data_IF_630348775451
#
_entry.id   IF_630348775451
#
_cell.length_a   1.000
_cell.length_b   1.000
_cell.length_c   1.000
_cell.angle_alpha   90.00
_cell.angle_beta   90.00
_cell.angle_gamma   90.00
#
_symmetry.space_group_name_H-M   'P 1'
#
loop_
_entity.id
_entity.type
_entity.pdbx_description
1 polymer ?
#
# COMPACT_ATOMS: atom_id res chain seq x y z
N UNK A 1 -49.36 -25.76 -2.97
CA UNK A 1 -49.06 -26.09 -1.87
C UNK A 1 -47.96 -26.30 -1.92
N UNK A 2 -47.82 -28.08 -1.67
CA UNK A 2 -46.76 -29.13 -1.85
C UNK A 2 -45.77 -28.75 -2.53
N UNK A 3 -45.73 -28.98 -3.96
CA UNK A 3 -45.06 -28.42 -4.66
C UNK A 3 -44.45 -26.98 -4.90
N UNK A 4 -44.35 -26.29 -4.60
CA UNK A 4 -44.25 -24.64 -4.20
C UNK A 4 -43.00 -25.02 -2.75
N UNK A 5 -43.37 -25.67 -1.99
CA UNK A 5 -42.82 -25.99 -0.53
C UNK A 5 -40.94 -27.09 -1.13
N UNK A 6 -41.41 -27.92 -2.24
CA UNK A 6 -40.68 -28.51 -2.56
C UNK A 6 -39.50 -27.95 -3.20
N UNK A 7 -39.95 -27.28 -4.23
CA UNK A 7 -39.51 -26.51 -5.48
C UNK A 7 -38.39 -25.51 -4.73
N UNK A 8 -39.30 -24.41 -3.41
CA UNK A 8 -38.75 -23.22 -2.51
C UNK A 8 -37.20 -23.81 -1.84
N UNK A 9 -37.76 -25.78 -1.32
CA UNK A 9 -36.65 -26.19 -0.83
C UNK A 9 -35.28 -26.45 -1.23
N UNK A 10 -35.41 -26.61 -2.65
CA UNK A 10 -34.63 -27.34 -3.53
C UNK A 10 -33.63 -26.27 -4.03
N UNK A 11 -34.01 -25.18 -4.26
CA UNK A 11 -34.10 -23.73 -4.53
C UNK A 11 -32.66 -23.23 -3.14
N UNK A 12 -33.30 -23.22 -1.97
CA UNK A 12 -32.72 -23.05 -0.55
C UNK A 12 -31.47 -23.80 -0.68
N UNK A 13 -31.77 -25.11 -0.74
CA UNK A 13 -30.38 -26.06 -0.28
C UNK A 13 -29.07 -25.86 -1.92
N UNK A 14 -29.85 -25.36 -3.49
CA UNK A 14 -29.11 -25.25 -4.20
C UNK A 14 -28.01 -23.83 -4.15
N UNK A 15 -28.66 -22.48 -3.22
CA UNK A 15 -28.10 -21.43 -2.55
C UNK A 15 -27.11 -22.13 -1.74
N UNK A 16 -27.37 -22.41 -0.76
CA UNK A 16 -26.10 -22.92 0.19
C UNK A 16 -25.34 -23.28 0.05
N UNK A 17 -25.68 -25.05 -1.31
CA UNK A 17 -24.27 -25.34 -1.79
C UNK A 17 -23.55 -24.25 -2.60
N UNK A 18 -24.11 -23.35 -3.71
CA UNK A 18 -23.13 -22.54 -4.13
C UNK A 18 -22.92 -21.65 -3.11
N UNK A 19 -23.29 -20.72 -2.58
CA UNK A 19 -22.68 -20.16 -1.04
C UNK A 19 -21.14 -20.80 -0.18
N UNK A 20 -21.62 -22.16 0.12
CA UNK A 20 -19.94 -22.51 0.53
C UNK A 20 -19.14 -22.49 -0.85
N UNK A 21 -19.55 -23.10 -1.41
CA UNK A 21 -18.59 -23.52 -2.99
C UNK A 21 -18.01 -21.91 -3.65
N UNK A 22 -18.87 -21.43 -3.87
CA UNK A 22 -18.43 -19.83 -4.42
C UNK A 22 -18.41 -18.42 -3.76
N UNK A 23 -18.65 -18.79 -2.44
CA UNK A 23 -18.74 -17.44 -1.25
C UNK A 23 -17.89 -17.00 -1.02
N UNK A 24 -16.98 -17.16 -1.10
CA UNK A 24 -15.29 -15.89 -1.00
C UNK A 24 -15.31 -15.34 -2.10
N UNK A 25 -15.08 -16.05 -3.63
CA UNK A 25 -15.46 -15.31 -4.86
C UNK A 25 -16.65 -13.92 -4.57
N UNK A 26 -17.84 -14.73 -4.30
CA UNK A 26 -18.94 -13.64 -4.35
C UNK A 26 -18.47 -12.45 -3.04
N UNK A 27 -17.85 -13.15 -2.05
CA UNK A 27 -17.69 -11.98 -1.11
C UNK A 27 -16.82 -11.31 -1.43
N UNK A 28 -15.57 -11.27 -2.19
CA UNK A 28 -14.36 -10.64 -2.97
C UNK A 28 -14.84 -9.99 -4.15
N UNK A 29 -16.03 -10.28 -4.61
CA UNK A 29 -16.80 -9.85 -5.78
C UNK A 29 -17.61 -8.14 -4.60
N UNK A 30 -18.71 -8.74 -3.44
CA UNK A 30 -18.86 -7.68 -2.93
C UNK A 30 -17.76 -6.79 -2.39
N UNK A 31 -16.99 -6.92 -1.81
CA UNK A 31 -16.25 -6.42 -1.23
C UNK A 31 -15.36 -5.39 -2.04
N UNK A 32 -15.03 -5.13 -3.32
CA UNK A 32 -15.01 -4.27 -4.51
C UNK A 32 -16.12 -3.26 -4.38
N UNK A 33 -17.59 -3.36 -4.44
CA UNK A 33 -18.46 -2.50 -3.83
C UNK A 33 -19.11 -1.91 -2.77
N UNK A 34 -18.40 -2.78 -1.48
CA UNK A 34 -18.93 -2.53 -0.18
C UNK A 34 -17.89 -3.03 0.66
N UNK A 35 -17.64 -2.48 1.96
CA UNK A 35 -16.90 -2.86 2.89
C UNK A 35 -17.72 -2.12 4.10
N UNK A 36 -17.66 -2.74 5.04
CA UNK A 36 -18.70 -2.39 6.29
C UNK A 36 -17.83 -2.36 7.30
N UNK A 37 -17.95 -1.38 8.55
CA UNK A 37 -17.45 -0.96 9.87
C UNK A 37 -16.10 -0.55 9.91
N UNK A 38 -15.46 0.68 9.07
CA UNK A 38 -14.31 1.44 9.25
C UNK A 38 -14.07 2.14 10.08
N UNK A 39 -13.39 1.63 10.56
CA UNK A 39 -12.32 2.55 11.77
C UNK A 39 -11.03 3.00 11.82
N UNK A 40 -10.91 4.05 12.36
CA UNK A 40 -9.61 4.74 12.48
C UNK A 40 -8.61 4.21 13.47
N UNK A 41 -7.24 3.78 13.27
CA UNK A 41 -6.58 2.82 13.75
C UNK A 41 -5.01 3.70 13.97
N UNK A 42 -4.42 3.36 14.81
CA UNK A 42 -3.42 4.56 15.32
C UNK A 42 -1.71 4.30 14.11
N UNK A 43 -2.01 5.45 14.15
CA UNK A 43 -0.60 5.38 12.83
C UNK A 43 0.78 5.31 13.28
N UNK A 44 1.16 6.00 14.55
CA UNK A 44 2.59 5.86 15.09
C UNK A 44 2.03 4.69 16.55
N UNK A 45 3.25 4.16 16.71
CA UNK A 45 4.50 4.10 16.20
C UNK A 45 4.63 3.39 14.69
N UNK A 46 5.90 4.01 14.25
CA UNK A 46 5.54 3.82 12.62
C UNK A 46 7.38 2.88 12.50
N UNK A 47 7.48 1.76 12.40
CA UNK A 47 8.66 0.41 12.02
C UNK A 47 8.42 -0.13 10.72
N UNK A 48 9.99 -0.55 10.10
CA UNK A 48 9.67 -1.52 9.29
C UNK A 48 10.53 -2.12 9.83
N UNK A 49 10.06 -3.43 9.83
CA UNK A 49 10.77 -4.68 10.59
C UNK A 49 11.59 -6.08 9.56
N UNK A 50 11.76 -5.37 8.46
CA UNK A 50 12.26 -6.27 7.63
C UNK A 50 11.39 -7.01 6.69
N UNK A 51 10.39 -7.04 6.42
CA UNK A 51 9.37 -7.63 5.84
C UNK A 51 7.90 -7.01 5.92
N UNK A 52 7.90 -5.61 6.47
CA UNK A 52 7.15 -4.92 6.77
C UNK A 52 6.87 -3.85 7.05
N UNK A 53 5.45 -3.63 7.43
CA UNK A 53 5.59 -2.49 8.16
C UNK A 53 4.44 -2.93 9.59
N UNK A 54 5.35 -2.01 10.68
CA UNK A 54 4.58 -2.14 11.98
C UNK A 54 3.76 -0.62 12.60
N UNK A 55 2.56 -0.79 11.98
CA UNK A 55 2.08 0.59 12.17
C UNK A 55 0.99 0.48 13.51
N UNK A 56 1.24 1.05 14.54
CA UNK A 56 0.51 1.50 16.31
C UNK A 56 0.61 0.13 16.18
N UNK A 57 1.70 -0.73 16.22
CA UNK A 57 2.08 -1.79 16.49
C UNK A 57 1.47 -3.24 15.54
N UNK A 58 0.56 -2.50 14.98
CA UNK A 58 0.12 -3.60 14.31
C UNK A 58 0.90 -4.10 12.51
N UNK A 59 1.40 -5.60 12.67
CA UNK A 59 2.16 -6.27 11.61
C UNK A 59 1.42 -5.74 10.00
N UNK A 60 1.80 -5.56 9.27
CA UNK A 60 1.54 -5.45 7.79
C UNK A 60 2.82 -5.68 6.85
N UNK A 61 2.62 -7.02 6.27
CA UNK A 61 3.38 -7.65 5.87
C UNK A 61 3.62 -7.23 4.36
N UNK A 62 4.62 -7.04 3.97
CA UNK A 62 4.99 -6.68 2.13
C UNK A 62 5.00 -8.05 1.36
N UNK A 63 4.40 -9.25 1.57
CA UNK A 63 4.07 -9.84 1.21
C UNK A 63 2.59 -10.39 0.06
N UNK A 64 2.54 -10.50 -0.71
CA UNK A 64 1.60 -10.37 -1.92
C UNK A 64 1.17 -11.23 -1.85
N UNK A 65 -0.10 -11.44 -2.80
CA UNK A 65 -1.41 -12.26 -2.78
C UNK A 65 -0.32 -14.20 -3.24
N UNK A 66 0.45 -13.82 -3.78
CA UNK A 66 1.25 -15.60 -4.48
C UNK A 66 2.40 -15.84 -3.15
N UNK A 67 2.50 -15.04 -1.78
CA UNK A 67 3.41 -15.38 -0.75
C UNK A 67 4.72 -15.24 -0.98
N UNK A 68 5.15 -14.33 -2.57
CA UNK A 68 6.40 -13.53 -2.51
C UNK A 68 6.55 -11.97 -2.45
N UNK A 69 7.44 -11.37 -1.92
CA UNK A 69 7.59 -10.10 -1.82
C UNK A 69 7.10 -9.01 -2.53
N UNK A 70 5.90 -8.26 -2.35
CA UNK A 70 5.91 -7.27 -3.27
C UNK A 70 7.31 -6.78 -3.96
N UNK A 71 7.45 -5.90 -4.95
CA UNK A 71 8.81 -5.06 -5.37
C UNK A 71 8.91 -4.15 -4.77
N UNK A 72 9.08 -4.19 -3.46
CA UNK A 72 9.34 -2.88 -2.55
C UNK A 72 10.86 -2.56 -2.12
N UNK A 73 11.43 -1.50 -2.23
CA UNK A 73 12.90 -1.29 -1.97
C UNK A 73 12.45 0.00 -0.84
N UNK A 74 13.02 0.11 0.17
CA UNK A 74 12.93 0.92 1.06
C UNK A 74 14.67 1.43 1.31
N UNK A 75 14.66 2.46 1.12
CA UNK A 75 16.20 3.08 1.91
C UNK A 75 16.36 4.74 2.32
N UNK A 76 17.32 4.69 2.84
CA UNK A 76 17.21 5.74 3.44
C UNK A 76 18.31 7.18 2.57
N UNK A 77 18.04 8.02 2.88
CA UNK A 77 18.62 8.58 1.72
C UNK A 77 19.56 9.55 2.73
N UNK A 78 19.99 10.35 1.84
CA UNK A 78 21.58 11.58 2.29
C UNK A 78 21.12 12.37 3.38
N UNK A 79 19.52 12.22 3.38
CA UNK A 79 19.34 13.22 4.42
C UNK A 79 18.50 12.56 5.87
N UNK A 80 18.87 11.72 5.97
CA UNK A 80 18.48 10.44 6.86
C UNK A 80 16.89 9.96 6.82
N UNK A 81 16.67 10.63 5.44
CA UNK A 81 14.82 10.12 5.22
C UNK A 81 14.52 8.89 4.49
N UNK A 82 13.73 8.27 5.02
CA UNK A 82 13.32 6.88 4.19
C UNK A 82 12.51 7.17 3.01
N UNK A 83 12.85 6.72 2.27
CA UNK A 83 11.99 6.53 0.96
C UNK A 83 11.76 4.96 0.52
N UNK A 84 10.41 5.25 -0.04
CA UNK A 84 9.25 4.08 -0.52
C UNK A 84 9.67 3.89 -2.00
N UNK A 85 10.52 3.12 -2.92
CA UNK A 85 10.41 2.90 -4.35
C UNK A 85 9.73 1.68 -4.63
N UNK A 86 8.97 1.46 -5.44
CA UNK A 86 7.92 0.90 -6.26
C UNK A 86 7.67 0.83 -7.42
N UNK A 87 7.58 -0.19 -8.52
CA UNK A 87 7.52 0.49 -9.89
C UNK A 87 7.79 1.62 -9.96
N UNK A 88 9.37 1.68 -10.21
CA UNK A 88 10.28 2.95 -10.89
C UNK A 88 9.45 4.25 -10.14
N UNK A 89 8.43 4.20 -8.98
CA UNK A 89 7.75 5.39 -8.34
C UNK A 89 8.74 6.05 -7.28
N UNK A 90 9.07 6.80 -6.35
CA UNK A 90 9.40 6.91 -5.07
C UNK A 90 8.71 7.70 -4.29
N UNK A 91 8.65 7.25 -3.38
CA UNK A 91 7.60 8.09 -1.93
C UNK A 91 8.52 8.44 -0.58
N UNK A 92 8.96 9.21 -0.55
CA UNK A 92 9.65 9.56 0.76
C UNK A 92 8.77 9.75 2.00
N UNK A 93 8.72 8.79 3.17
CA UNK A 93 7.85 8.03 4.30
C UNK A 93 8.33 9.67 5.28
N UNK A 94 8.97 10.05 5.36
CA UNK A 94 9.78 10.98 6.14
C UNK A 94 11.17 10.18 7.15
N UNK A 95 11.30 11.00 8.22
CA UNK A 95 12.57 11.19 8.83
C UNK A 95 12.74 9.72 9.77
N UNK A 96 14.26 8.80 9.56
CA UNK A 96 14.62 8.02 10.25
C UNK A 96 15.10 8.42 11.55
N UNK A 97 14.06 7.68 12.54
CA UNK A 97 14.00 7.75 13.91
C UNK A 97 15.18 7.65 14.79
N UNK A 98 15.24 6.14 14.19
CA UNK A 98 16.65 4.96 14.54
C UNK A 98 17.91 5.47 14.33
N UNK A 99 18.87 4.87 15.12
CA UNK A 99 20.14 4.72 14.24
C UNK A 99 20.24 3.99 13.59
N UNK A 100 20.87 3.94 12.72
CA UNK A 100 21.73 2.90 11.83
C UNK A 100 22.19 1.31 12.69
N UNK A 101 21.56 0.17 12.82
CA UNK A 101 21.83 -0.97 13.39
C UNK A 101 23.19 -1.27 13.31
N UNK A 102 24.27 -1.45 14.01
CA UNK A 102 25.67 -1.94 14.04
C UNK A 102 25.65 -3.23 13.56
N UNK A 103 24.53 -3.92 14.00
CA UNK A 103 24.67 -5.64 13.08
C UNK A 103 24.12 -5.63 11.66
N UNK A 104 23.54 -4.64 11.10
CA UNK A 104 23.52 -4.33 10.05
C UNK A 104 22.02 -4.71 9.42
N UNK A 105 21.27 -5.04 10.57
CA UNK A 105 19.54 -5.43 10.23
C UNK A 105 18.46 -4.64 9.87
N UNK A 106 18.02 -4.92 8.95
CA UNK A 106 17.15 -3.64 8.31
C UNK A 106 16.14 -3.52 8.92
N UNK A 107 15.64 -3.51 10.02
CA UNK A 107 15.11 -2.47 10.83
C UNK A 107 15.15 -1.58 10.89
N UNK A 108 14.03 -0.57 11.45
CA UNK A 108 14.71 0.60 11.74
C UNK A 108 13.11 1.71 11.98
N UNK A 109 12.92 2.68 13.04
CA UNK A 109 12.19 3.01 13.35
C UNK A 109 12.10 4.66 12.28
N UNK A 110 10.63 4.94 12.32
CA UNK A 110 10.37 6.37 11.25
C UNK A 110 9.43 7.18 12.02
N UNK A 111 9.26 8.55 11.64
CA UNK A 111 8.28 9.29 11.29
C UNK A 111 7.92 9.68 10.38
N UNK A 112 6.39 9.98 10.23
CA UNK A 112 5.63 10.97 9.47
C UNK A 112 6.21 12.80 9.59
N UNK A 113 6.51 13.24 8.53
CA UNK A 113 6.47 14.82 8.73
C UNK A 113 5.23 15.45 9.35
N UNK A 114 6.20 16.50 10.09
CA UNK A 114 4.57 17.06 10.83
C UNK A 114 3.42 17.73 9.69
N UNK A 115 3.76 17.91 8.88
CA UNK A 115 2.95 18.46 7.74
C UNK A 115 1.99 17.49 7.17
N UNK A 116 2.41 16.00 7.28
CA UNK A 116 1.85 15.04 6.60
C UNK A 116 0.25 14.56 7.23
N UNK A 117 -0.40 14.00 6.03
CA UNK A 117 -2.11 13.68 6.83
C UNK A 117 -1.73 12.22 5.88
N UNK A 118 -1.31 11.62 7.85
CA UNK A 118 -1.22 10.32 7.79
C UNK A 118 -2.58 9.84 8.03
N UNK A 119 -3.31 8.25 7.37
CA UNK A 119 -4.75 8.14 8.01
C UNK A 119 -4.29 6.07 7.79
N UNK A 120 -4.48 5.61 9.14
CA UNK A 120 -4.28 4.24 8.64
C UNK A 120 -5.79 3.70 9.24
N UNK A 121 -6.43 3.01 8.28
CA UNK A 121 -8.00 2.59 8.67
C UNK A 121 -8.19 1.11 8.42
N UNK A 122 -9.16 0.40 8.90
CA UNK A 122 -9.43 -1.03 8.88
C UNK A 122 -10.83 -1.01 8.07
N UNK A 123 -10.99 -1.98 7.87
CA UNK A 123 -13.01 -2.39 7.02
C UNK A 123 -13.04 -3.97 6.88
N UNK A 124 -14.07 -4.26 6.94
CA UNK A 124 -14.39 -5.68 6.75
C UNK A 124 -15.55 -6.41 5.63
N UNK A 125 -15.43 -7.54 5.14
CA UNK A 125 -16.22 -7.88 4.01
C UNK A 125 -17.54 -7.57 5.02
N UNK A 126 -18.52 -6.77 3.42
CA UNK A 126 -20.17 -6.46 3.83
C UNK A 126 -20.77 -8.77 4.08
N UNK A 127 -20.47 -9.50 3.61
CA UNK A 127 -20.60 -10.80 3.14
C UNK A 127 -19.32 -11.98 3.79
N UNK A 128 -19.51 -12.58 5.16
CA UNK A 128 -18.10 -13.64 4.77
C UNK A 128 -18.69 -14.63 4.49
N UNK A 129 -18.31 -15.91 4.36
CA UNK A 129 -18.38 -17.31 3.58
C UNK A 129 -18.20 -18.50 4.85
N UNK A 130 -19.14 -19.41 4.11
CA UNK A 130 -18.38 -20.18 5.01
C UNK A 130 -17.89 -21.52 5.24
N UNK A 131 -17.06 -22.31 5.63
CA UNK A 131 -16.02 -23.00 5.66
C UNK A 131 -16.09 -24.46 6.63
N UNK A 132 -17.24 -24.57 6.24
CA UNK A 132 -17.80 -26.09 6.57
C UNK A 132 -17.18 -27.33 6.31
N UNK A 133 -15.87 -27.59 5.21
CA UNK A 133 -15.24 -28.69 4.96
C UNK A 133 -13.41 -28.80 5.09
N UNK A 134 -13.04 -27.39 5.56
CA UNK A 134 -11.54 -26.85 6.00
C UNK A 134 -11.12 -27.76 7.24
N UNK A 135 -11.02 -29.00 7.13
CA UNK A 135 -10.71 -29.76 8.47
C UNK A 135 -8.98 -29.70 8.62
N UNK A 136 -8.83 -28.83 9.73
CA UNK A 136 -7.68 -29.27 10.08
C UNK A 136 -7.40 -30.42 11.19
N UNK A 137 -6.55 -31.02 10.42
CA UNK A 137 -6.36 -32.78 11.18
C UNK A 137 -5.13 -31.66 12.61
N UNK A 138 -4.37 -31.55 12.60
CA UNK A 138 -3.60 -30.65 13.22
C UNK A 138 -4.04 -29.51 14.62
N UNK A 139 -5.04 -29.06 14.13
CA UNK A 139 -5.46 -28.09 14.94
C UNK A 139 -6.91 -28.33 16.06
N UNK A 140 -7.21 -29.14 16.02
CA UNK A 140 -8.61 -29.44 16.59
C UNK A 140 -9.66 -29.33 16.28
N UNK A 141 -9.19 -27.98 15.98
CA UNK A 141 -10.75 -27.15 15.58
C UNK A 141 -10.77 -26.31 14.12
N UNK A 142 -12.06 -26.09 13.56
CA UNK A 142 -12.03 -25.50 11.92
C UNK A 142 -13.00 -24.85 12.09
N UNK A 143 -12.24 -23.25 11.25
CA UNK A 143 -12.84 -22.27 11.14
C UNK A 143 -14.81 -22.74 11.24
N UNK A 144 -15.43 -22.08 10.93
CA UNK A 144 -16.69 -21.82 10.43
C UNK A 144 -17.31 -21.02 10.17
N UNK A 145 -16.75 -19.95 9.60
CA UNK A 145 -16.65 -19.06 8.70
C UNK A 145 -15.77 -17.88 8.71
N UNK A 146 -15.01 -17.78 7.48
CA UNK A 146 -14.81 -16.46 7.17
C UNK A 146 -15.10 -15.17 6.65
N UNK A 147 -13.77 -14.29 6.44
CA UNK A 147 -14.24 -13.04 6.09
C UNK A 147 -12.93 -12.14 5.97
N UNK A 148 -12.81 -11.33 4.85
CA UNK A 148 -12.05 -10.89 4.75
C UNK A 148 -11.73 -8.93 5.84
N UNK A 149 -10.77 -8.93 6.26
CA UNK A 149 -10.70 -7.46 7.16
C UNK A 149 -9.21 -6.87 6.05
N UNK A 150 -9.57 -6.06 5.77
CA UNK A 150 -8.88 -4.77 5.27
C UNK A 150 -8.08 -3.72 5.86
N UNK A 151 -6.97 -3.13 5.50
CA UNK A 151 -5.90 -2.45 6.10
C UNK A 151 -5.80 -1.46 5.06
N UNK A 152 -6.20 0.09 5.52
CA UNK A 152 -5.80 1.06 3.86
C UNK A 152 -4.70 1.76 5.23
N UNK A 153 -3.61 1.99 4.37
CA UNK A 153 -2.69 3.04 4.72
C UNK A 153 -2.54 4.23 3.77
N UNK A 154 -3.33 5.31 4.26
CA UNK A 154 -3.65 6.49 2.92
C UNK A 154 -2.09 7.39 3.30
N UNK A 155 -1.38 8.18 2.90
CA UNK A 155 -0.39 9.04 2.98
C UNK A 155 -0.15 10.07 1.96
N UNK A 156 -0.83 11.20 2.88
CA UNK A 156 -0.48 12.74 1.48
C UNK A 156 0.41 13.81 2.50
N UNK A 157 1.30 13.90 1.21
CA UNK A 157 1.91 15.28 1.72
C UNK A 157 1.54 16.42 1.77
N UNK A 158 2.23 17.40 2.10
CA UNK A 158 1.63 19.14 1.72
C UNK A 158 1.74 19.45 0.71
N UNK A 159 2.94 18.76 -0.43
CA UNK A 159 2.75 18.95 -1.76
C UNK A 159 1.93 18.52 -2.77
N UNK A 160 1.24 17.49 -2.18
CA UNK A 160 -0.09 16.69 -3.10
C UNK A 160 0.93 15.80 -3.13
N UNK A 161 1.75 15.05 -3.01
CA UNK A 161 2.42 13.68 -3.12
C UNK A 161 1.80 12.63 -2.03
N UNK A 162 0.76 11.64 -2.75
CA UNK A 162 0.47 10.68 -2.16
C UNK A 162 0.63 9.08 -2.27
N UNK A 163 0.93 8.40 -1.39
CA UNK A 163 0.97 7.12 -0.71
C UNK A 163 -0.48 6.26 -0.42
N UNK A 164 -0.64 5.26 -1.03
CA UNK A 164 -1.79 4.48 -0.61
C UNK A 164 -1.07 2.84 -0.71
N UNK A 165 -1.49 2.36 0.47
CA UNK A 165 -0.88 1.02 0.29
C UNK A 165 -2.29 -0.01 1.22
N UNK A 166 -2.63 -1.01 0.63
CA UNK A 166 -3.87 -2.17 0.67
C UNK A 166 -3.50 -3.48 1.29
N UNK A 167 -3.32 -3.96 2.61
CA UNK A 167 -3.68 -5.11 3.05
C UNK A 167 -5.20 -5.48 2.74
N UNK A 168 -4.86 -7.60 2.16
CA UNK A 168 -6.37 -7.97 3.04
C UNK A 168 -5.70 -9.05 3.41
N UNK A 169 -6.63 -9.12 4.51
CA UNK A 169 -6.48 -10.95 5.59
C UNK A 169 -7.54 -11.33 5.50
N UNK A 170 -7.40 -12.54 6.19
CA UNK A 170 -8.48 -13.14 6.46
C UNK A 170 -9.22 -13.47 8.26
N UNK A 171 -10.05 -13.35 8.36
CA UNK A 171 -10.12 -13.71 10.12
C UNK A 171 -11.27 -14.56 10.13
N UNK A 172 -11.11 -15.52 10.87
CA UNK A 172 -11.70 -16.61 11.24
C UNK A 172 -12.34 -17.17 12.08
N UNK A 173 -13.88 -17.15 12.08
CA UNK A 173 -15.04 -17.86 13.55
C UNK A 173 -15.34 -18.72 13.99
N UNK A 174 -14.77 -19.45 15.05
CA UNK A 174 -15.33 -20.54 15.46
C UNK A 174 -16.48 -20.44 16.45
N UNK A 175 -17.09 -21.13 16.93
CA UNK A 175 -18.48 -21.18 17.25
C UNK A 175 -18.17 -20.86 19.20
N UNK A 176 -17.10 -21.12 19.53
CA UNK A 176 -16.74 -21.46 20.74
C UNK A 176 -15.87 -20.31 21.43
N UNK A 177 -15.09 -19.34 20.02
CA UNK A 177 -14.81 -18.26 20.31
C UNK A 177 -14.84 -16.99 19.86
N UNK A 178 -15.95 -16.92 18.72
CA UNK A 178 -16.24 -15.86 18.18
C UNK A 178 -14.95 -15.68 17.14
N UNK A 179 -15.14 -14.29 16.58
CA UNK A 179 -13.91 -13.99 15.11
C UNK A 179 -12.85 -14.21 16.11
N UNK A 180 -11.90 -14.26 15.55
CA UNK A 180 -10.12 -14.15 15.64
C UNK A 180 -9.85 -13.02 15.26
N UNK A 181 -8.33 -12.91 15.90
CA UNK A 181 -7.46 -11.44 14.75
C UNK A 181 -7.84 -12.08 13.91
N UNK A 182 -7.16 -10.79 12.63
CA UNK A 182 -7.29 -10.65 11.02
C UNK A 182 -5.62 -11.39 11.02
N UNK A 183 -5.52 -12.00 9.83
CA UNK A 183 -4.34 -13.27 10.31
C UNK A 183 -3.82 -13.31 8.84
N UNK A 184 -2.69 -13.04 8.32
CA UNK A 184 -1.91 -13.15 7.28
C UNK A 184 -1.52 -14.57 7.15
N UNK A 185 -2.31 -15.51 6.42
CA UNK A 185 -2.41 -16.71 5.79
C UNK A 185 -1.26 -17.37 4.90
N UNK A 186 -0.36 -18.61 5.26
CA UNK A 186 0.26 -19.07 3.78
C UNK A 186 -0.61 -19.83 3.08
N UNK A 187 -1.42 -19.16 2.68
CA UNK A 187 -2.34 -19.71 1.39
C UNK A 187 -2.42 -18.87 0.03
N UNK A 188 -1.58 -18.18 -0.35
CA UNK A 188 -1.33 -17.25 -1.52
C UNK A 188 -2.56 -16.55 -1.47
N UNK A 189 -3.69 -15.73 -0.74
CA UNK A 189 -4.75 -15.16 -0.54
C UNK A 189 -4.97 -13.44 0.25
N UNK A 190 -3.78 -13.78 0.96
CA UNK A 190 -3.67 -12.79 2.36
C UNK A 190 -2.62 -11.90 2.09
N UNK A 191 -2.16 -10.80 2.26
CA UNK A 191 -1.24 -9.96 1.95
C UNK A 191 -1.50 -8.78 1.36
N UNK A 192 -0.62 -7.64 0.92
CA UNK A 192 -0.34 -6.58 0.62
C UNK A 192 -0.88 -6.86 -0.84
N UNK A 193 -2.23 -6.08 -1.70
CA UNK A 193 -2.96 -5.98 -2.58
C UNK A 193 -2.47 -5.23 -3.70
N UNK A 194 -1.94 -3.89 -2.99
CA UNK A 194 -2.00 -2.72 -3.42
C UNK A 194 -1.16 -1.47 -3.04
N UNK A 195 -0.51 -0.93 -3.93
CA UNK A 195 0.40 0.45 -3.81
C UNK A 195 0.36 1.05 -4.61
N UNK A 196 0.13 2.15 -4.50
CA UNK A 196 -0.22 3.53 -5.34
C UNK A 196 0.51 4.61 -4.98
N UNK A 197 1.51 5.13 -5.86
CA UNK A 197 2.42 6.36 -5.34
C UNK A 197 2.00 7.09 -6.54
N UNK A 198 1.28 8.24 -6.22
CA UNK A 198 0.97 9.56 -7.02
C UNK A 198 1.92 10.92 -6.21
N UNK A 199 3.09 10.61 -7.78
CA UNK A 199 3.87 12.00 -6.92
C UNK A 199 3.52 13.45 -7.26
N UNK A 200 3.83 14.16 -6.47
CA UNK A 200 3.34 15.64 -5.94
C UNK A 200 3.67 16.33 -7.46
N UNK A 201 3.04 17.21 -8.06
CA UNK A 201 2.70 17.71 -9.52
C UNK A 201 2.77 17.10 -10.90
N UNK A 202 2.57 15.72 -10.40
CA UNK A 202 3.25 14.32 -11.56
C UNK A 202 2.56 15.32 -12.58
N UNK A 203 1.64 15.55 -13.30
CA UNK A 203 0.85 15.73 -14.64
C UNK A 203 1.35 17.60 -15.04
N UNK A 204 2.03 18.52 -14.09
CA UNK A 204 2.38 19.86 -14.02
C UNK A 204 4.09 19.07 -14.64
N UNK A 205 4.65 18.24 -13.97
CA UNK A 205 5.88 17.89 -14.50
C UNK A 205 6.16 16.62 -15.68
N UNK A 206 5.43 16.12 -15.69
CA UNK A 206 4.87 15.01 -17.07
C UNK A 206 4.50 15.99 -18.01
N UNK A 207 3.85 16.87 -18.06
CA UNK A 207 3.44 18.17 -19.30
C UNK A 207 4.94 18.95 -19.46
N UNK A 208 5.71 19.43 -18.53
CA UNK A 208 6.60 20.38 -18.44
C UNK A 208 7.83 19.20 -19.74
N UNK A 209 8.32 17.87 -18.99
CA UNK A 209 9.13 17.30 -19.40
C UNK A 209 9.08 16.48 -20.69
N UNK A 210 7.72 16.32 -21.21
CA UNK A 210 7.04 15.85 -22.85
C UNK A 210 7.68 17.41 -23.84
N UNK A 211 6.83 18.20 -23.50
CA UNK A 211 7.28 19.82 -23.97
C UNK A 211 8.68 19.99 -23.86
N UNK A 212 9.43 19.62 -23.06
CA UNK A 212 10.61 20.66 -23.32
C UNK A 212 11.73 19.50 -23.00
N UNK A 213 11.59 18.39 -23.09
CA UNK A 213 12.89 17.28 -23.03
C UNK A 213 12.43 16.26 -24.31
N UNK A 214 10.92 16.20 -24.47
CA UNK A 214 10.47 14.94 -25.95
C UNK A 214 10.72 13.88 -24.87
N UNK A 215 10.97 13.86 -23.48
CA UNK A 215 10.70 12.23 -22.92
C UNK A 215 9.39 11.57 -22.46
N UNK A 216 9.32 10.50 -23.00
CA UNK A 216 8.09 10.00 -22.56
C UNK A 216 7.65 9.02 -21.17
N UNK A 217 6.41 9.04 -20.81
CA UNK A 217 6.23 8.16 -19.79
C UNK A 217 6.70 6.81 -19.99
N UNK A 218 7.91 6.71 -18.61
CA UNK A 218 8.42 5.28 -18.57
C UNK A 218 9.74 5.65 -19.10
N UNK A 219 10.41 6.65 -19.60
CA UNK A 219 11.87 7.00 -19.67
C UNK A 219 12.70 7.73 -18.67
N UNK A 220 11.72 8.08 -17.49
CA UNK A 220 12.03 8.63 -16.56
C UNK A 220 11.22 8.51 -15.56
N UNK A 221 12.02 8.50 -14.30
CA UNK A 221 10.99 8.86 -12.65
C UNK A 221 10.91 10.08 -12.39
N UNK A 222 9.86 10.43 -11.29
CA UNK A 222 9.52 11.82 -10.59
C UNK A 222 10.10 11.31 -9.07
N UNK A 223 11.05 12.16 -8.51
CA UNK A 223 11.05 12.10 -7.15
C UNK A 223 10.94 13.57 -6.16
N UNK A 224 10.51 13.65 -5.74
CA UNK A 224 10.37 14.33 -4.25
C UNK A 224 11.63 14.68 -3.59
N UNK A 225 11.88 15.69 -3.67
CA UNK A 225 13.58 16.32 -2.88
C UNK A 225 12.93 17.14 -1.73
N UNK A 226 11.85 17.62 -1.81
CA UNK A 226 10.91 18.30 -0.78
C UNK A 226 11.16 20.04 -0.85
N UNK A 227 10.70 20.58 0.40
CA UNK A 227 10.67 22.30 -0.13
C UNK A 227 12.27 23.10 -1.16
N UNK A 228 11.90 24.08 -1.28
CA UNK A 228 13.36 24.61 -1.74
C UNK A 228 13.63 25.78 0.08
N UNK A 229 14.67 25.95 -0.46
CA UNK A 229 15.42 26.68 0.97
C UNK A 229 14.38 28.03 1.60
N UNK A 230 14.12 28.31 0.48
CA UNK A 230 12.99 29.25 0.99
C UNK A 230 11.43 28.90 1.17
N UNK A 231 11.13 27.72 0.98
CA UNK A 231 9.53 26.79 1.17
C UNK A 231 8.64 27.67 0.35
N UNK A 232 9.30 28.01 -1.05
CA UNK A 232 8.00 28.92 -1.97
C UNK A 232 7.76 28.10 -2.96
N UNK A 233 8.83 27.33 -2.95
CA UNK A 233 8.90 26.38 -4.38
C UNK A 233 8.73 24.53 -3.83
N UNK A 234 7.92 23.61 -4.68
CA UNK A 234 8.49 21.94 -4.48
C UNK A 234 9.70 21.51 -5.07
N UNK A 235 10.76 20.99 -4.83
CA UNK A 235 11.93 20.40 -5.31
C UNK A 235 11.64 19.11 -5.72
N UNK A 236 11.83 19.01 -6.97
CA UNK A 236 11.46 17.67 -7.78
C UNK A 236 12.15 17.17 -8.34
N UNK A 237 13.10 16.31 -8.58
CA UNK A 237 14.19 15.32 -9.59
C UNK A 237 13.59 14.69 -10.23
N UNK A 238 13.43 14.88 -11.88
CA UNK A 238 13.19 14.28 -12.83
C UNK A 238 14.48 13.41 -13.08
N UNK A 239 14.57 11.88 -12.57
CA UNK A 239 15.66 11.18 -13.09
C UNK A 239 15.20 10.43 -14.93
N UNK A 240 16.39 11.01 -15.30
CA UNK A 240 16.19 10.18 -16.93
C UNK A 240 16.78 8.50 -16.27
N UNK A 241 16.10 7.38 -17.02
CA UNK A 241 16.38 6.36 -16.41
C UNK A 241 17.29 5.72 -16.98
N UNK A 242 17.88 6.13 -18.02
CA UNK A 242 19.02 5.73 -18.88
C UNK A 242 20.58 6.24 -17.85
N UNK A 243 20.46 7.41 -17.10
CA UNK A 243 20.92 8.20 -16.43
C UNK A 243 21.72 7.46 -15.06
N UNK A 244 20.62 6.48 -14.71
CA UNK A 244 20.77 5.42 -13.60
C UNK A 244 21.87 4.36 -13.71
N UNK A 245 21.56 3.93 -14.91
CA UNK A 245 23.18 2.94 -14.94
C UNK A 245 24.23 3.84 -15.34
N UNK A 246 24.34 4.73 -15.57
CA UNK A 246 25.67 5.79 -15.58
C UNK A 246 26.36 5.83 -14.21
N UNK A 247 27.96 5.64 -13.79
CA UNK A 247 28.50 5.36 -12.92
C UNK A 247 28.24 6.84 -12.01
N UNK A 248 27.72 7.84 -12.16
CA UNK A 248 26.82 8.75 -11.49
C UNK A 248 25.60 9.36 -12.04
N UNK A 249 24.82 8.39 -10.77
CA UNK A 249 23.19 8.70 -11.15
C UNK A 249 22.91 10.27 -11.41
N UNK A 250 22.23 10.70 -12.40
CA UNK A 250 22.00 12.40 -12.27
C UNK A 250 22.64 12.76 -13.31
N UNK A 251 24.22 12.70 -13.67
CA UNK A 251 25.11 13.49 -14.31
C UNK A 251 24.92 13.66 -15.55
N UNK A 252 23.39 13.37 -16.14
CA UNK A 252 23.08 13.01 -18.02
C UNK A 252 22.08 13.87 -18.14
N UNK A 253 21.01 13.43 -18.44
CA UNK A 253 20.05 14.03 -19.14
C UNK A 253 18.90 14.51 -17.92
N UNK A 254 18.90 13.74 -16.78
CA UNK A 254 18.35 14.52 -15.56
C UNK A 254 18.34 15.40 -14.94
N UNK A 255 17.39 16.23 -14.50
CA UNK A 255 17.01 17.51 -13.78
C UNK A 255 16.19 17.79 -12.83
N UNK A 256 16.94 18.65 -11.80
CA UNK A 256 15.66 18.99 -11.04
C UNK A 256 14.48 20.45 -11.53
N UNK A 257 12.87 20.61 -10.89
CA UNK A 257 12.70 21.67 -11.60
C UNK A 257 12.36 22.20 -10.22
N UNK A 258 12.10 23.40 -10.04
CA UNK A 258 11.48 24.10 -8.95
C UNK A 258 9.66 24.44 -9.30
N UNK A 259 8.63 23.26 -8.91
CA UNK A 259 7.58 23.75 -8.96
C UNK A 259 6.92 24.94 -7.59
N UNK A 260 6.67 26.60 -8.20
CA UNK A 260 5.91 26.65 -7.42
C UNK A 260 4.75 26.60 -6.87
N UNK A 261 4.39 26.49 -5.72
CA UNK A 261 3.71 26.15 -4.34
C UNK A 261 2.31 26.97 -4.67
N UNK A 262 2.58 28.28 -5.73
CA UNK A 262 1.29 28.99 -5.34
C UNK A 262 0.49 29.00 -6.87
N UNK A 263 1.54 29.35 -7.93
CA UNK A 263 0.94 28.92 -9.15
C UNK A 263 1.06 27.09 -9.57
N UNK A 264 1.41 26.22 -9.03
CA UNK A 264 1.49 25.15 -9.26
C UNK A 264 2.28 24.85 -11.03
N UNK A 265 2.88 25.82 -11.20
CA UNK A 265 4.16 25.50 -12.19
C UNK A 265 5.38 25.22 -12.34
N UNK A 266 5.91 25.27 -13.42
CA UNK A 266 7.58 24.83 -13.01
C UNK A 266 8.26 26.37 -13.24
N UNK A 267 8.87 26.55 -12.57
CA UNK A 267 9.52 27.68 -12.42
C UNK A 267 11.02 28.18 -12.62
N UNK A 268 11.57 27.27 -12.16
CA UNK A 268 13.02 26.83 -12.49
C UNK A 268 13.32 25.39 -12.68
N UNK A 269 14.26 25.39 -13.79
CA UNK A 269 15.06 23.94 -14.32
C UNK A 269 16.40 24.42 -13.32
N UNK A 270 17.29 23.08 -13.33
CA UNK A 270 18.59 23.18 -13.20
C UNK A 270 19.37 21.47 -13.53
N UNK A 271 20.07 21.95 -14.89
CA UNK A 271 20.55 20.71 -15.28
C UNK A 271 21.34 19.94 -13.98
N UNK A 272 20.73 17.58 -14.04
CA UNK A 272 21.71 17.40 -13.23
C UNK A 272 23.20 17.39 -13.53
N UNK A 273 23.59 17.29 -12.17
CA UNK A 273 25.13 17.83 -11.69
C UNK A 273 25.68 16.35 -11.96
#
# INVERSE_FOLDING_TARGET
MRLILIRSAILAVALVIAWVLAGRRLALLLDRLVTVGAASLPVSPLQYDGGGFRIGGLAMTFGGLDNLRVDLRLSTDASNRVTLETAGQSFTLGPRTSGADPSGRPEFDFASEADDRVSFTTSRSALGWPTPFEFNIMIRHSPWWRRHVYYRLAWEKRSGAKLEMFWRYEQSYYAAGGWTQPEMLWNSRTGLVRVDITPAHGNVVAEYIARHKGWKPGEYRIEERGPSAGGSSDVIAVIYLEDQRSPQPGAGQSVELWVDRASGQVVKELGGQ
#
